data_IF_476156137391
#
_entry.id   IF_476156137391
#
_cell.length_a   1.000
_cell.length_b   1.000
_cell.length_c   1.000
_cell.angle_alpha   90.00
_cell.angle_beta   90.00
_cell.angle_gamma   90.00
#
_symmetry.space_group_name_H-M   'P 1'
#
loop_
_entity.id
_entity.type
_entity.pdbx_description
1 polymer ?
#
# COMPACT_ATOMS: atom_id res chain seq x y z
N UNK A 1 1.44 -28.32 -17.72
CA UNK A 1 1.40 -28.60 -16.29
C UNK A 1 2.26 -27.18 -15.63
N UNK A 2 2.40 -26.10 -16.31
CA UNK A 2 2.82 -24.73 -15.80
C UNK A 2 1.70 -24.29 -14.69
N UNK A 3 0.32 -24.17 -14.89
CA UNK A 3 -0.91 -23.97 -14.70
C UNK A 3 -1.39 -24.82 -13.21
N UNK A 4 -0.88 -25.77 -13.23
CA UNK A 4 -0.66 -26.90 -11.98
C UNK A 4 0.25 -26.59 -11.08
N UNK A 5 1.43 -25.87 -11.37
CA UNK A 5 2.68 -25.15 -10.28
C UNK A 5 1.66 -24.13 -9.80
N UNK A 6 1.80 -23.53 -10.36
CA UNK A 6 0.90 -22.17 -10.36
C UNK A 6 0.13 -22.29 -9.34
N UNK A 7 -0.90 -23.04 -9.58
CA UNK A 7 -2.75 -22.92 -8.73
C UNK A 7 -2.07 -23.77 -6.93
N UNK A 8 -1.14 -24.85 -7.56
CA UNK A 8 -0.66 -25.53 -6.30
C UNK A 8 0.90 -24.50 -5.46
N UNK A 9 0.96 -23.44 -6.13
CA UNK A 9 1.97 -22.58 -5.60
C UNK A 9 1.31 -21.46 -4.34
N UNK A 10 0.25 -21.60 -5.22
CA UNK A 10 -0.99 -20.03 -4.85
C UNK A 10 -1.97 -20.57 -3.37
N UNK A 11 -2.28 -22.28 -3.83
CA UNK A 11 -2.29 -22.62 -2.44
C UNK A 11 -1.82 -22.99 -1.37
N UNK A 12 -0.26 -23.38 -1.53
CA UNK A 12 0.63 -23.33 -0.38
C UNK A 12 0.83 -22.06 0.30
N UNK A 13 0.84 -21.26 -0.67
CA UNK A 13 0.95 -19.46 -0.13
C UNK A 13 -0.11 -18.93 0.72
N UNK A 14 -1.41 -19.12 0.35
CA UNK A 14 -2.44 -19.05 1.08
C UNK A 14 -2.24 -19.71 2.82
N UNK A 15 -2.14 -21.03 1.96
CA UNK A 15 -1.79 -21.70 3.35
C UNK A 15 -0.59 -21.31 4.33
N UNK A 16 0.18 -20.75 3.98
CA UNK A 16 1.47 -20.33 4.69
C UNK A 16 0.87 -19.12 5.39
N UNK A 17 0.40 -18.06 4.45
CA UNK A 17 -0.51 -17.00 5.33
C UNK A 17 -1.80 -17.56 6.45
N UNK A 18 -2.49 -17.94 6.28
CA UNK A 18 -4.05 -18.43 7.16
C UNK A 18 -3.58 -19.19 7.85
N UNK A 19 -2.39 -20.30 7.76
CA UNK A 19 -2.92 -21.28 8.91
C UNK A 19 -1.31 -21.25 9.77
N UNK A 20 -0.54 -20.91 9.39
CA UNK A 20 1.16 -20.68 9.79
C UNK A 20 1.28 -19.26 10.02
N UNK A 21 0.64 -18.48 9.55
CA UNK A 21 0.39 -16.91 9.94
C UNK A 21 1.38 -16.10 9.60
N UNK A 22 2.44 -16.91 8.51
CA UNK A 22 3.37 -16.00 8.03
C UNK A 22 3.46 -14.74 7.55
N UNK A 23 4.09 -13.62 7.66
CA UNK A 23 4.45 -12.14 7.21
C UNK A 23 4.09 -12.63 5.53
N UNK A 24 3.56 -12.31 4.52
CA UNK A 24 3.20 -12.31 3.13
C UNK A 24 4.76 -12.34 2.38
N UNK A 25 5.50 -11.06 3.22
CA UNK A 25 7.02 -11.46 2.29
C UNK A 25 7.59 -12.26 2.22
N UNK A 26 7.60 -12.79 3.56
CA UNK A 26 8.37 -14.44 3.66
C UNK A 26 7.74 -15.22 3.28
N UNK A 27 6.41 -15.67 3.18
CA UNK A 27 5.58 -16.76 2.46
C UNK A 27 5.92 -16.96 1.25
N UNK A 28 5.87 -15.30 0.24
CA UNK A 28 6.04 -15.22 -0.88
C UNK A 28 7.49 -15.25 -1.31
N UNK A 29 8.26 -15.64 -0.69
CA UNK A 29 9.86 -15.46 -1.11
C UNK A 29 10.06 -17.59 -0.99
N UNK A 30 9.50 -18.27 0.37
CA UNK A 30 9.21 -19.71 0.34
C UNK A 30 8.83 -20.08 -0.74
N UNK A 31 7.74 -19.48 -1.15
CA UNK A 31 7.22 -20.55 -2.50
C UNK A 31 7.56 -19.91 -3.49
N UNK A 32 8.49 -18.79 -3.50
CA UNK A 32 9.18 -17.91 -5.35
C UNK A 32 10.35 -19.19 -5.28
N UNK A 33 10.90 -19.33 -4.42
CA UNK A 33 11.90 -20.40 -4.13
C UNK A 33 11.59 -22.04 -4.07
N UNK A 34 10.58 -22.48 -3.96
CA UNK A 34 9.75 -23.69 -3.85
C UNK A 34 9.40 -23.67 -5.70
N UNK A 35 8.75 -22.97 -6.12
CA UNK A 35 8.56 -23.16 -7.34
C UNK A 35 9.76 -22.75 -8.25
N UNK A 36 10.72 -22.05 -7.98
CA UNK A 36 11.97 -22.49 -9.09
C UNK A 36 12.69 -23.66 -8.93
N UNK A 37 12.78 -24.50 -7.69
CA UNK A 37 13.17 -25.83 -7.71
C UNK A 37 12.66 -26.82 -8.33
N UNK A 38 10.83 -26.78 -8.26
CA UNK A 38 10.22 -27.64 -9.38
C UNK A 38 10.55 -27.22 -10.21
N UNK A 39 10.73 -26.01 -11.20
CA UNK A 39 10.74 -25.61 -12.47
C UNK A 39 12.40 -26.27 -13.36
N UNK A 40 13.26 -26.58 -12.35
CA UNK A 40 14.56 -27.07 -12.33
C UNK A 40 15.32 -25.67 -12.82
N UNK A 41 15.23 -24.94 -11.98
CA UNK A 41 16.23 -23.73 -11.64
C UNK A 41 17.28 -24.08 -10.98
N UNK A 42 18.60 -24.17 -11.59
CA UNK A 42 19.72 -23.85 -10.44
C UNK A 42 19.46 -23.57 -9.22
N UNK A 43 20.21 -24.09 -8.04
CA UNK A 43 19.89 -23.18 -6.79
C UNK A 43 21.44 -22.07 -6.77
N UNK A 44 22.38 -22.18 -7.63
CA UNK A 44 23.02 -21.38 -7.63
C UNK A 44 22.24 -20.05 -8.52
N UNK A 45 20.79 -20.00 -9.48
CA UNK A 45 20.58 -19.05 -10.21
C UNK A 45 19.20 -18.47 -9.55
N UNK A 46 18.61 -19.22 -8.48
CA UNK A 46 18.11 -18.87 -7.50
C UNK A 46 17.94 -17.33 -7.09
N UNK A 47 19.52 -17.10 -6.25
CA UNK A 47 19.21 -15.41 -6.35
C UNK A 47 19.12 -14.47 -7.12
N UNK A 48 19.23 -14.30 -8.37
CA UNK A 48 19.38 -13.96 -9.67
C UNK A 48 18.09 -13.50 -10.16
N UNK A 49 17.21 -14.40 -9.99
CA UNK A 49 15.62 -14.69 -10.25
C UNK A 49 14.92 -14.15 -9.69
N UNK A 50 15.37 -14.74 -8.09
CA UNK A 50 14.32 -13.12 -7.05
C UNK A 50 14.56 -11.97 -6.93
N UNK A 51 16.08 -11.27 -7.14
CA UNK A 51 16.48 -10.02 -7.41
C UNK A 51 15.80 -9.30 -8.96
N UNK A 52 15.59 -10.23 -10.04
CA UNK A 52 15.47 -9.41 -11.05
C UNK A 52 14.01 -9.31 -10.69
N UNK A 53 13.06 -10.58 -10.29
CA UNK A 53 11.89 -10.05 -9.83
C UNK A 53 11.01 -9.32 -9.17
N UNK A 54 11.92 -9.18 -7.77
CA UNK A 54 12.30 -7.73 -6.65
C UNK A 54 12.24 -6.20 -7.53
N UNK A 55 13.12 -6.72 -8.26
CA UNK A 55 14.16 -5.40 -9.06
C UNK A 55 13.33 -4.91 -9.54
N UNK A 56 12.57 -5.70 -10.45
CA UNK A 56 11.92 -4.71 -11.76
C UNK A 56 10.38 -4.38 -10.81
N UNK A 57 9.73 -4.95 -9.89
CA UNK A 57 8.56 -4.37 -9.25
C UNK A 57 8.71 -3.21 -7.93
N UNK A 58 10.50 -3.30 -7.73
CA UNK A 58 10.62 -1.93 -7.04
C UNK A 58 11.50 -0.72 -7.87
N UNK A 59 12.02 -1.39 -9.21
CA UNK A 59 12.26 -0.24 -10.33
C UNK A 59 11.37 1.04 -10.55
N UNK A 60 10.11 0.08 -10.88
CA UNK A 60 8.77 0.71 -11.87
C UNK A 60 8.34 1.76 -10.51
N UNK A 61 8.30 1.34 -9.07
CA UNK A 61 7.60 2.22 -8.08
C UNK A 61 8.95 2.87 -7.24
N UNK A 62 9.91 2.37 -7.08
CA UNK A 62 10.64 3.15 -6.29
C UNK A 62 11.16 4.94 -6.56
N UNK A 63 10.83 5.88 -8.01
CA UNK A 63 11.14 7.26 -8.00
C UNK A 63 9.68 7.35 -7.41
N UNK A 64 8.35 6.48 -7.59
CA UNK A 64 7.20 7.36 -7.20
C UNK A 64 6.81 7.58 -5.49
N UNK A 65 7.96 6.37 -5.15
CA UNK A 65 7.31 5.91 -3.65
C UNK A 65 8.83 7.07 -2.98
N UNK A 66 9.96 7.27 -3.48
CA UNK A 66 10.86 8.14 -3.30
C UNK A 66 10.02 9.56 -3.10
N UNK A 67 9.70 9.96 -4.25
CA UNK A 67 8.98 11.47 -4.57
C UNK A 67 8.07 11.67 -3.24
N UNK A 68 6.87 10.76 -3.44
CA UNK A 68 5.83 11.01 -2.59
C UNK A 68 6.55 11.10 -1.12
N UNK A 69 7.65 10.26 -0.75
CA UNK A 69 8.20 10.33 0.55
C UNK A 69 8.68 11.63 1.05
N UNK A 70 9.29 12.66 -0.02
CA UNK A 70 9.84 13.98 -0.05
C UNK A 70 8.79 14.86 -0.10
N UNK A 71 7.54 14.76 -0.30
CA UNK A 71 6.51 15.05 -0.66
C UNK A 71 6.29 15.48 0.88
N UNK A 72 5.34 14.21 1.03
CA UNK A 72 5.12 13.60 2.13
C UNK A 72 5.55 14.51 3.44
N UNK A 73 7.02 14.91 3.49
CA UNK A 73 8.02 15.17 4.49
C UNK A 73 7.74 16.38 4.66
N UNK A 74 7.81 16.84 2.99
CA UNK A 74 7.59 18.84 3.20
C UNK A 74 6.65 18.66 3.46
N UNK A 75 5.16 17.95 3.27
CA UNK A 75 3.91 18.67 3.66
C UNK A 75 3.53 18.11 5.22
N UNK A 76 4.30 17.63 6.09
CA UNK A 76 4.10 17.30 7.24
C UNK A 76 5.06 18.54 8.12
N UNK A 77 6.26 18.65 7.78
CA UNK A 77 6.98 19.74 8.14
C UNK A 77 6.99 21.30 7.85
N UNK A 78 6.11 21.57 6.66
CA UNK A 78 5.75 22.69 6.25
C UNK A 78 4.53 23.66 6.89
N UNK A 79 3.90 22.62 7.37
CA UNK A 79 1.76 23.29 8.02
C UNK A 79 1.26 23.41 6.92
N UNK A 80 1.50 22.96 5.66
CA UNK A 80 0.50 22.46 4.21
C UNK A 80 -0.23 21.27 5.24
N UNK A 81 0.04 20.34 5.61
CA UNK A 81 -1.16 19.03 6.50
C UNK A 81 -2.04 19.65 7.21
N UNK A 82 -1.63 20.64 8.23
CA UNK A 82 -2.63 21.57 9.16
C UNK A 82 -3.41 22.45 8.49
N UNK A 83 -2.86 22.70 7.15
CA UNK A 83 -4.07 23.57 6.50
C UNK A 83 -5.00 22.97 6.07
N UNK A 84 -4.99 21.46 4.71
CA UNK A 84 -5.14 21.39 4.58
C UNK A 84 -6.47 20.15 5.69
N UNK A 85 -5.99 20.02 6.74
CA UNK A 85 -6.43 19.19 7.63
C UNK A 85 -8.08 20.38 8.55
N UNK A 86 -7.19 21.55 8.47
CA UNK A 86 -8.26 22.39 9.28
C UNK A 86 -9.39 22.96 7.85
N UNK A 87 -8.61 22.81 6.57
CA UNK A 87 -9.90 22.74 5.47
C UNK A 87 -10.85 22.13 5.61
N UNK A 88 -10.27 20.71 5.84
CA UNK A 88 -11.49 19.16 5.42
C UNK A 88 -12.59 19.27 6.88
N UNK A 89 -12.35 20.15 7.68
CA UNK A 89 -12.77 20.44 9.22
C UNK A 89 -14.18 21.30 8.85
N UNK A 90 -13.39 22.62 8.19
CA UNK A 90 -14.33 23.53 8.05
C UNK A 90 -15.29 23.39 7.01
N UNK A 91 -15.16 22.28 6.14
CA UNK A 91 -15.78 21.70 5.10
C UNK A 91 -17.17 20.94 5.55
N UNK A 92 -16.44 19.67 6.21
CA UNK A 92 -17.50 18.50 6.41
C UNK A 92 -18.17 18.90 8.12
N UNK A 93 -16.79 19.52 8.68
CA UNK A 93 -17.11 19.64 10.29
C UNK A 93 -16.38 18.64 11.12
N UNK A 94 -16.22 18.56 12.14
CA UNK A 94 -15.40 18.15 13.27
C UNK A 94 -15.92 16.22 13.52
N UNK A 95 -17.20 16.20 13.53
CA UNK A 95 -18.39 14.88 13.94
C UNK A 95 -18.13 14.20 12.21
N UNK A 96 -17.74 14.53 11.41
CA UNK A 96 -17.67 13.91 9.47
C UNK A 96 -16.47 13.65 9.10
N UNK A 97 -15.31 13.70 10.18
CA UNK A 97 -13.64 13.49 9.70
C UNK A 97 -13.51 12.24 9.31
N UNK A 98 -14.09 11.33 9.66
CA UNK A 98 -13.94 10.04 9.12
C UNK A 98 -14.10 9.98 7.25
N UNK A 99 -15.52 10.58 7.20
CA UNK A 99 -15.98 10.51 5.99
C UNK A 99 -14.89 11.43 5.15
N UNK A 100 -15.26 12.51 5.74
CA UNK A 100 -14.22 14.18 5.24
C UNK A 100 -12.40 13.26 4.68
N UNK A 101 -12.06 12.55 4.81
CA UNK A 101 -11.10 11.50 5.04
C UNK A 101 -11.21 10.27 4.21
N UNK A 102 -12.05 9.23 3.64
CA UNK A 102 -12.67 8.53 3.16
C UNK A 102 -12.88 9.36 1.61
N UNK A 103 -13.46 10.20 1.83
CA UNK A 103 -13.66 11.28 0.19
C UNK A 103 -12.32 11.81 -0.10
N UNK A 104 -11.58 12.47 0.51
CA UNK A 104 -10.28 12.83 0.23
C UNK A 104 -9.82 11.45 -0.38
N UNK A 105 -9.71 10.13 0.12
CA UNK A 105 -8.99 9.07 -0.06
C UNK A 105 -9.03 8.68 -1.44
N UNK A 106 -10.53 9.00 -1.61
CA UNK A 106 -11.28 8.52 -2.64
C UNK A 106 -10.73 9.07 -4.14
N UNK A 107 -10.69 10.27 -3.90
CA UNK A 107 -10.21 11.49 -4.76
C UNK A 107 -9.14 10.98 -5.25
N UNK A 108 -8.08 10.75 -4.22
CA UNK A 108 -6.74 10.99 -4.78
C UNK A 108 -6.27 9.53 -5.22
N UNK A 109 -7.11 8.71 -4.64
CA UNK A 109 -7.09 7.26 -5.54
C UNK A 109 -7.26 7.16 -6.68
N UNK A 110 -8.09 7.88 -7.29
CA UNK A 110 -8.43 8.00 -8.45
C UNK A 110 -7.31 8.35 -9.45
N UNK A 111 -6.18 9.26 -8.89
CA UNK A 111 -5.59 9.85 -10.16
C UNK A 111 -4.10 9.04 -9.57
N UNK A 112 -3.77 8.37 -8.09
CA UNK A 112 -2.43 8.48 -7.71
C UNK A 112 -2.29 7.16 -7.85
N UNK A 113 -0.89 6.28 -7.88
CA UNK A 113 -0.78 5.03 -7.00
C UNK A 113 -1.02 4.68 -5.54
N UNK A 114 -1.49 3.31 -5.25
CA UNK A 114 -1.56 3.63 -3.77
C UNK A 114 -0.47 4.17 -2.46
N UNK A 115 0.67 3.55 -3.32
CA UNK A 115 2.13 3.63 -2.22
C UNK A 115 2.62 5.37 -2.24
N UNK A 116 2.10 5.99 -3.50
CA UNK A 116 2.39 7.37 -3.66
C UNK A 116 1.10 8.31 -2.55
N UNK A 117 0.01 8.04 -3.03
CA UNK A 117 -1.12 8.55 -2.42
C UNK A 117 -1.30 8.51 -0.82
N UNK A 118 -0.62 7.05 -0.30
CA UNK A 118 -0.71 6.56 0.93
C UNK A 118 0.35 7.71 1.73
N UNK A 119 1.10 7.85 1.25
CA UNK A 119 2.63 8.27 2.04
C UNK A 119 2.30 9.79 1.85
N UNK A 120 1.77 10.58 1.18
CA UNK A 120 1.21 11.67 1.00
C UNK A 120 -0.16 11.89 1.95
N UNK A 121 -0.99 11.26 2.09
CA UNK A 121 -2.20 11.47 3.13
C UNK A 121 -2.16 11.21 4.64
N UNK A 122 -0.84 10.34 4.95
CA UNK A 122 -0.71 9.84 6.21
C UNK A 122 -0.53 11.06 7.03
N UNK A 123 0.40 12.42 6.59
CA UNK A 123 0.47 13.23 7.65
C UNK A 123 -0.81 14.20 7.61
N UNK A 124 -1.54 14.27 6.97
CA UNK A 124 -2.81 14.90 6.78
C UNK A 124 -3.50 13.84 7.78
N UNK A 125 -3.64 12.61 7.68
CA UNK A 125 -4.70 12.05 8.64
C UNK A 125 -4.11 11.86 9.88
N UNK A 126 -3.03 11.98 10.44
CA UNK A 126 -2.17 12.43 11.83
C UNK A 126 -2.47 13.50 12.01
N UNK A 127 -2.90 14.91 11.94
CA UNK A 127 -2.67 16.06 12.01
C UNK A 127 -4.20 16.22 12.25
N UNK A 128 -5.23 15.68 11.09
CA UNK A 128 -6.47 15.83 11.28
C UNK A 128 -6.98 14.91 13.01
N UNK A 129 -6.70 13.96 13.27
CA UNK A 129 -6.24 12.78 14.61
C UNK A 129 -5.95 13.99 15.66
N UNK A 130 -4.68 14.48 15.22
CA UNK A 130 -4.27 15.64 16.31
C UNK A 130 -5.34 16.60 16.99
N UNK A 131 -6.09 17.46 15.76
CA UNK A 131 -6.77 18.62 16.05
C UNK A 131 -8.50 18.02 16.58
N UNK A 132 -8.91 16.44 15.68
CA UNK A 132 -9.66 16.46 16.53
C UNK A 132 -10.10 15.54 17.56
N UNK A 133 -8.97 14.95 17.99
CA UNK A 133 -8.14 14.39 19.34
C UNK A 133 -9.07 13.00 18.96
N UNK A 134 -9.41 12.24 17.91
CA UNK A 134 -10.53 10.87 17.44
C UNK A 134 -9.33 9.83 17.52
N UNK A 135 -9.41 8.30 17.63
CA UNK A 135 -8.83 7.50 17.18
C UNK A 135 -7.83 7.47 15.87
N UNK A 136 -6.68 7.43 16.20
CA UNK A 136 -5.97 7.34 14.78
C UNK A 136 -6.37 6.02 14.05
N UNK A 137 -6.83 4.79 14.30
CA UNK A 137 -7.51 3.49 13.39
C UNK A 137 -8.80 3.68 13.34
N UNK A 138 -9.08 4.74 13.89
CA UNK A 138 -10.94 5.15 13.63
C UNK A 138 -10.79 5.70 12.19
N UNK A 139 -9.66 6.89 11.87
CA UNK A 139 -9.84 7.50 10.25
C UNK A 139 -8.59 6.80 9.40
N UNK A 140 -7.73 6.04 9.80
CA UNK A 140 -6.91 6.07 9.28
C UNK A 140 -7.14 4.35 8.42
N UNK A 141 -7.61 3.95 9.39
CA UNK A 141 -8.21 2.05 8.78
C UNK A 141 -9.21 2.61 7.53
N UNK A 142 -10.41 3.29 7.37
CA UNK A 142 -11.32 3.26 6.86
C UNK A 142 -10.69 4.79 5.57
N UNK A 143 -9.46 5.51 5.99
CA UNK A 143 -8.78 6.21 4.80
C UNK A 143 -8.10 4.78 3.54
N UNK A 144 -7.63 3.81 4.69
CA UNK A 144 -6.53 2.91 3.92
C UNK A 144 -7.38 1.94 2.85
N UNK A 145 -8.61 1.91 3.97
CA UNK A 145 -9.92 0.73 3.01
C UNK A 145 -10.10 1.56 1.64
N UNK A 146 -10.53 2.66 1.52
CA UNK A 146 -10.92 3.81 0.75
C UNK A 146 -10.26 4.07 -0.70
N UNK A 147 -8.46 3.95 -0.01
CA UNK A 147 -7.96 4.18 -1.06
C UNK A 147 -7.74 2.64 -2.01
N UNK A 148 -7.31 1.76 -0.72
CA UNK A 148 -7.57 0.41 -1.91
C UNK A 148 -8.05 0.49 -2.98
N UNK A 149 -9.73 0.20 -1.93
CA UNK A 149 -10.81 0.39 -3.00
C UNK A 149 -10.72 0.79 -4.42
N UNK A 150 -10.17 2.48 -4.12
CA UNK A 150 -10.24 3.09 -5.29
C UNK A 150 -9.09 2.43 -6.24
N UNK A 151 -7.60 2.09 -6.21
CA UNK A 151 -6.75 1.94 -6.76
C UNK A 151 -7.33 0.52 -7.21
N UNK A 152 -7.72 -0.43 -6.94
CA UNK A 152 -7.66 -2.15 -7.50
C UNK A 152 -9.51 -1.87 -7.82
N UNK A 153 -10.19 -0.88 -7.80
CA UNK A 153 -11.98 -1.09 -8.74
C UNK A 153 -11.62 0.05 -9.94
N UNK A 154 -10.64 0.94 -10.35
CA UNK A 154 -10.98 1.85 -10.89
C UNK A 154 -9.94 1.74 -12.13
N UNK A 155 -10.03 1.85 -13.57
CA UNK A 155 -9.24 1.76 -14.78
C UNK A 155 -8.63 3.25 -14.84
N UNK A 156 -7.73 3.97 -14.55
CA UNK A 156 -6.74 2.67 -15.73
C UNK A 156 -5.19 2.34 -14.91
N UNK A 157 -5.73 1.80 -13.75
CA UNK A 157 -4.51 1.13 -12.49
C UNK A 157 -4.11 0.21 -13.38
N UNK A 158 -3.00 -0.64 -13.17
CA UNK A 158 -2.58 -1.71 -13.48
C UNK A 158 -2.80 -2.80 -12.41
#
# INVERSE_FOLDING_TARGET
MPLVVVGISVLVLLFLMTRLKLNGFAALLIVAVGVALVQGIPVAGIPDVLSEGIGGQIGDTMLTIGLGAMVGRVMGDSGAAQRIAGRLLDAFGPRWVQVAMVVTSMLIGVTMFYEVAFIIIVPIAFTLVRVTRVNLLWVGLPMSIALSTMHSFLPPHP
#
